data_IF_335666750375
#
_entry.id   IF_335666750375
#
_cell.length_a   1.000
_cell.length_b   1.000
_cell.length_c   1.000
_cell.angle_alpha   90.00
_cell.angle_beta   90.00
_cell.angle_gamma   90.00
#
_symmetry.space_group_name_H-M   'P 1'
#
loop_
_entity.id
_entity.type
_entity.pdbx_description
1 polymer ?
#
# COMPACT_ATOMS: atom_id res chain seq x y z
N UNK A 1 -6.66 11.76 11.55
CA UNK A 1 -6.35 11.92 10.20
C UNK A 1 -6.90 11.87 9.15
N UNK A 2 -7.02 11.96 7.70
CA UNK A 2 -7.38 11.88 6.69
C UNK A 2 -8.06 10.38 6.58
N UNK A 3 -6.94 9.31 7.77
CA UNK A 3 -7.53 7.58 7.49
C UNK A 3 -8.96 7.66 8.45
N UNK A 4 -8.99 8.29 9.47
CA UNK A 4 -9.89 8.00 10.77
C UNK A 4 -10.97 9.38 10.71
N UNK A 5 -11.30 9.91 9.28
CA UNK A 5 -11.94 10.99 9.40
C UNK A 5 -13.03 11.18 8.17
N UNK A 6 -12.03 10.50 7.16
CA UNK A 6 -12.85 10.24 5.49
C UNK A 6 -13.14 9.46 5.50
N UNK A 7 -14.74 9.42 4.50
CA UNK A 7 -15.24 8.01 3.96
C UNK A 7 -14.14 7.78 2.72
N UNK A 8 -13.74 8.45 1.78
CA UNK A 8 -12.97 8.22 0.67
C UNK A 8 -11.66 9.42 1.05
N UNK A 9 -10.49 8.77 0.21
CA UNK A 9 -9.10 9.25 0.36
C UNK A 9 -9.29 9.14 -1.21
N UNK A 10 -8.40 10.59 -1.88
CA UNK A 10 -7.68 10.48 -2.84
C UNK A 10 -6.48 10.89 -2.80
N UNK A 11 -5.30 9.75 -3.39
CA UNK A 11 -4.08 9.49 -3.16
C UNK A 11 -3.97 10.39 -4.61
N UNK A 12 -2.74 11.65 -4.64
CA UNK A 12 -1.84 12.07 -5.70
C UNK A 12 -0.86 11.22 -5.63
N UNK A 13 0.14 11.68 -7.11
CA UNK A 13 1.47 11.02 -7.25
C UNK A 13 1.87 12.11 -8.76
N UNK A 14 2.71 13.51 -8.58
CA UNK A 14 3.37 13.67 -9.64
C UNK A 14 2.40 14.67 -10.43
N UNK A 15 1.30 14.79 -9.40
CA UNK A 15 -0.09 15.55 -9.70
C UNK A 15 -0.91 15.24 -10.96
N UNK A 16 -0.92 13.63 -10.43
CA UNK A 16 -1.51 12.48 -11.25
C UNK A 16 -2.66 11.61 -10.32
N UNK A 17 -3.82 11.59 -10.61
CA UNK A 17 -4.25 9.81 -9.33
C UNK A 17 -3.55 9.19 -9.28
N UNK A 18 -3.28 8.61 -8.07
CA UNK A 18 -2.05 7.62 -7.72
C UNK A 18 -2.94 6.62 -7.29
N UNK A 19 -4.10 6.74 -6.69
CA UNK A 19 -5.15 5.56 -6.15
C UNK A 19 -6.78 6.59 -5.35
N UNK A 20 -7.28 6.07 -5.28
CA UNK A 20 -8.84 6.18 -4.84
C UNK A 20 -9.28 5.12 -3.90
N UNK A 21 -9.80 5.28 -2.75
CA UNK A 21 -10.25 4.59 -1.87
C UNK A 21 -10.92 5.10 -0.54
N UNK A 22 -11.34 3.95 -0.02
CA UNK A 22 -11.65 4.08 1.86
C UNK A 22 -10.48 4.70 2.55
N UNK A 23 -10.56 5.06 3.25
CA UNK A 23 -9.16 4.92 4.37
C UNK A 23 -8.25 3.07 4.67
N UNK A 24 -9.42 2.29 4.56
CA UNK A 24 -8.71 1.22 4.84
C UNK A 24 -7.96 0.37 3.74
N UNK A 25 -9.26 0.56 2.41
CA UNK A 25 -8.47 0.41 1.07
C UNK A 25 -6.97 1.08 1.29
N UNK A 26 -7.03 2.05 1.61
CA UNK A 26 -5.81 2.75 0.84
C UNK A 26 -4.26 2.56 1.86
N UNK A 27 -4.59 1.94 2.92
CA UNK A 27 -3.68 1.52 4.03
C UNK A 27 -3.66 -0.11 3.77
N UNK A 28 -4.37 -0.92 3.29
CA UNK A 28 -4.43 -2.52 3.59
C UNK A 28 -4.15 -3.05 1.85
N UNK A 29 -4.67 -2.09 1.38
CA UNK A 29 -4.29 -2.22 -0.25
C UNK A 29 -3.82 -1.41 -1.26
N UNK A 30 -2.80 -0.93 -0.79
CA UNK A 30 -1.91 -0.13 -1.69
C UNK A 30 -1.03 -0.42 -2.63
N UNK A 31 -1.90 0.46 -3.81
CA UNK A 31 -1.47 -0.29 -5.76
C UNK A 31 0.13 0.23 -6.03
N UNK A 32 0.50 1.34 -5.22
CA UNK A 32 2.18 1.34 -4.91
C UNK A 32 3.07 1.50 -3.90
N UNK A 33 4.46 1.39 -4.22
CA UNK A 33 5.10 1.74 -3.07
C UNK A 33 4.92 3.35 -2.59
N UNK A 34 4.74 4.05 -3.26
CA UNK A 34 4.39 5.43 -2.63
C UNK A 34 3.47 5.37 -1.82
N UNK A 35 2.15 4.89 -2.24
CA UNK A 35 0.98 4.72 -1.71
C UNK A 35 1.24 3.99 -0.22
N UNK A 36 1.86 2.79 0.21
CA UNK A 36 2.75 1.82 1.21
C UNK A 36 2.65 2.78 1.95
N UNK A 37 3.60 3.90 1.33
CA UNK A 37 4.54 4.61 2.31
C UNK A 37 3.98 6.04 3.21
N UNK A 38 2.97 6.15 2.50
CA UNK A 38 2.13 7.58 2.58
C UNK A 38 2.02 7.60 3.72
N UNK A 39 1.06 6.82 4.16
CA UNK A 39 0.79 6.68 5.94
C UNK A 39 1.45 5.94 6.57
N UNK A 40 2.74 6.16 6.48
CA UNK A 40 3.79 5.22 7.69
C UNK A 40 4.40 4.07 6.95
N UNK A 41 5.51 3.47 8.05
CA UNK A 41 6.33 2.46 8.17
C UNK A 41 5.24 1.37 7.17
N UNK A 42 5.88 0.73 6.12
CA UNK A 42 5.29 -0.40 6.21
C UNK A 42 7.56 -1.77 5.51
N UNK A 43 6.76 -2.32 5.85
CA UNK A 43 7.44 -3.57 4.98
C UNK A 43 7.49 -4.37 3.43
N UNK A 44 7.99 -3.79 2.50
CA UNK A 44 8.01 -4.59 1.62
C UNK A 44 8.27 -5.76 1.16
N UNK A 45 7.91 -7.03 1.15
CA UNK A 45 8.47 -8.15 1.12
C UNK A 45 8.28 -8.81 -0.36
N UNK A 46 9.31 -9.83 -0.97
CA UNK A 46 9.03 -10.31 -2.36
C UNK A 46 7.75 -11.20 -1.83
N UNK A 47 6.58 -11.18 -2.92
CA UNK A 47 5.76 -12.69 -3.07
C UNK A 47 6.68 -13.60 -3.22
N UNK A 48 7.70 -13.61 -4.09
CA UNK A 48 8.82 -15.57 -3.56
C UNK A 48 8.70 -15.93 -2.54
N UNK A 49 8.56 -15.05 -1.20
CA UNK A 49 8.76 -15.33 -0.16
C UNK A 49 7.77 -15.72 0.84
N UNK A 50 6.65 -14.77 0.15
CA UNK A 50 5.47 -14.99 0.94
C UNK A 50 4.42 -15.10 -0.15
N UNK A 51 3.71 -16.19 -0.85
CA UNK A 51 3.32 -16.17 -2.17
C UNK A 51 1.67 -16.13 -1.86
N UNK A 52 1.61 -16.54 -0.57
CA UNK A 52 0.02 -16.58 -0.22
C UNK A 52 -1.08 -15.47 0.39
N UNK A 53 0.00 -14.06 0.23
CA UNK A 53 -1.14 -12.89 0.37
C UNK A 53 -2.24 -12.34 -0.96
N UNK A 54 -3.15 -12.09 -0.40
CA UNK A 54 -3.82 -11.50 -1.48
C UNK A 54 -4.06 -10.56 -1.93
N UNK A 55 -3.55 -9.34 -1.07
CA UNK A 55 -2.74 -7.88 -2.19
C UNK A 55 -1.08 -8.16 -2.27
N UNK A 56 -0.83 -7.67 -3.44
CA UNK A 56 0.66 -7.59 -4.27
C UNK A 56 0.51 -6.24 -5.35
N UNK A 57 1.59 -5.60 -5.07
CA UNK A 57 1.59 -4.49 -6.38
C UNK A 57 3.48 -4.76 -6.85
N UNK A 58 4.08 -4.22 -8.12
CA UNK A 58 4.91 -4.29 -8.30
C UNK A 58 5.47 -3.00 -8.11
N UNK A 59 6.47 -3.29 -7.46
CA UNK A 59 7.46 -2.16 -6.95
C UNK A 59 8.24 -1.19 -7.91
N UNK A 60 8.20 -0.19 -8.17
CA UNK A 60 8.67 0.25 -9.39
C UNK A 60 10.12 0.32 -9.09
N UNK A 61 10.73 0.45 -7.97
CA UNK A 61 12.34 0.21 -7.41
C UNK A 61 13.14 -0.80 -8.02
N UNK A 62 12.15 -2.29 -7.57
CA UNK A 62 12.77 -3.51 -8.09
C UNK A 62 12.73 -3.95 -9.30
N UNK A 63 11.68 -3.58 -9.29
CA UNK A 63 10.68 -4.44 -10.57
C UNK A 63 10.20 -5.34 -10.57
N UNK A 64 10.09 -6.11 -8.84
CA UNK A 64 9.54 -7.21 -8.54
C UNK A 64 8.40 -6.73 -8.14
N UNK A 65 7.38 -8.35 -7.74
CA UNK A 65 5.72 -8.62 -7.13
C UNK A 65 6.27 -8.04 -5.72
N UNK A 66 5.89 -7.24 -4.85
CA UNK A 66 6.08 -7.01 -3.22
C UNK A 66 4.73 -7.41 -2.44
N UNK A 67 4.21 -7.56 -1.64
CA UNK A 67 3.72 -7.65 -0.66
C UNK A 67 3.75 -6.56 0.21
N UNK A 68 3.01 -5.41 0.81
CA UNK A 68 2.81 -4.60 1.46
C UNK A 68 2.60 -5.12 3.03
N UNK A 69 3.55 -5.61 4.29
CA UNK A 69 3.01 -6.14 5.46
C UNK A 69 3.09 -4.53 6.70
N UNK A 70 2.34 -4.63 7.23
CA UNK A 70 2.70 -3.45 8.54
C UNK A 70 3.04 -4.74 9.97
N UNK A 71 3.78 -3.75 10.70
CA UNK A 71 3.74 -4.06 12.14
C UNK A 71 2.59 -4.79 12.93
N UNK A 72 1.92 -4.18 12.62
CA UNK A 72 0.34 -5.19 13.54
C UNK A 72 -0.16 -5.82 12.73
N UNK A 73 0.34 -6.03 11.79
CA UNK A 73 -0.53 -7.40 11.18
C UNK A 73 0.42 -8.57 11.13
N UNK A 74 1.55 -8.29 11.40
CA UNK A 74 2.31 -9.67 12.40
C UNK A 74 1.77 -11.08 13.34
N UNK A 75 0.64 -10.92 13.78
CA UNK A 75 0.11 -11.27 14.81
C UNK A 75 -0.70 -12.37 14.42
#
# INVERSE_FOLDING_TARGET
DALTMADQVVVLQEGAIAQVGSPLEIYSKPVSRYVALLFGKTNLISTKLIPDLDHHFTDQKSGEKVVSIRPHQWR
#
